data_IF_368184214781
#
_entry.id   IF_368184214781
#
_cell.length_a   1.000
_cell.length_b   1.000
_cell.length_c   1.000
_cell.angle_alpha   90.00
_cell.angle_beta   90.00
_cell.angle_gamma   90.00
#
_symmetry.space_group_name_H-M   'P 1'
#
loop_
_entity.id
_entity.type
_entity.pdbx_description
1 polymer ?
#
# COMPACT_ATOMS: atom_id res chain seq x y z
N UNK A 1 -26.85 7.54 0.82
CA UNK A 1 -25.89 6.49 -0.06
C UNK A 1 -24.81 6.50 1.42
N UNK A 2 -24.51 5.22 1.60
CA UNK A 2 -23.59 5.13 2.88
C UNK A 2 -21.75 5.56 2.56
N UNK A 3 -21.36 6.18 2.74
CA UNK A 3 -20.16 6.36 1.96
C UNK A 3 -18.93 5.70 3.68
N UNK A 4 -17.96 4.99 2.36
CA UNK A 4 -16.78 4.29 3.31
C UNK A 4 -15.49 5.32 2.75
N UNK A 5 -14.84 5.80 3.71
CA UNK A 5 -13.75 6.74 3.61
C UNK A 5 -12.61 5.77 3.48
N UNK A 6 -11.84 5.50 2.60
CA UNK A 6 -10.11 5.08 2.43
C UNK A 6 -9.54 5.90 2.63
N UNK A 7 -8.54 5.65 3.58
CA UNK A 7 -7.05 6.09 3.42
C UNK A 7 -6.23 5.46 3.30
N UNK A 8 -5.80 5.69 1.94
CA UNK A 8 -5.09 4.78 0.85
C UNK A 8 -3.01 5.19 1.38
N UNK A 9 -2.62 4.49 2.18
CA UNK A 9 -1.20 4.95 2.27
C UNK A 9 -0.37 3.87 1.57
N UNK A 10 1.25 4.75 1.26
CA UNK A 10 1.99 4.07 0.94
C UNK A 10 3.17 4.03 1.98
N UNK A 11 3.71 2.70 2.64
CA UNK A 11 4.56 1.87 3.19
C UNK A 11 5.40 3.58 3.66
N UNK A 12 6.47 3.78 4.76
CA UNK A 12 7.23 4.61 4.70
C UNK A 12 8.62 3.92 3.90
N UNK A 13 9.87 4.53 3.91
CA UNK A 13 11.27 4.47 3.31
C UNK A 13 11.76 3.34 3.74
N UNK A 14 12.08 1.78 2.86
CA UNK A 14 12.62 0.96 3.54
C UNK A 14 14.14 0.83 2.75
N UNK A 15 14.70 0.22 3.29
CA UNK A 15 16.53 0.07 2.75
C UNK A 15 16.84 -0.58 1.45
N UNK A 16 15.65 -1.17 1.01
CA UNK A 16 15.93 -1.59 -0.45
C UNK A 16 15.00 -0.36 -1.36
N UNK A 17 14.31 0.74 -0.65
CA UNK A 17 13.88 1.76 -1.51
C UNK A 17 15.67 2.55 -2.00
N UNK A 18 16.52 2.80 -0.67
CA UNK A 18 17.15 3.43 -0.92
C UNK A 18 17.60 2.79 -1.97
N UNK A 19 18.22 1.35 -2.16
CA UNK A 19 19.39 0.55 -2.81
C UNK A 19 19.06 0.20 -3.95
N UNK A 20 17.18 0.49 -4.36
CA UNK A 20 17.49 0.29 -5.35
C UNK A 20 17.20 -1.46 -5.81
N UNK A 21 16.94 -1.86 -4.57
CA UNK A 21 16.39 -3.18 -4.79
C UNK A 21 14.79 -3.29 -5.09
N UNK A 22 14.54 -4.64 -5.92
CA UNK A 22 13.00 -4.94 -6.22
C UNK A 22 12.88 -5.83 -5.27
N UNK A 23 11.68 -5.20 -4.31
CA UNK A 23 11.53 -5.40 -3.25
C UNK A 23 9.61 -6.74 -3.41
N UNK A 24 9.10 -6.64 -4.10
CA UNK A 24 8.02 -7.58 -4.75
C UNK A 24 7.66 -7.94 -3.42
N UNK A 25 7.57 -9.12 -2.66
CA UNK A 25 6.53 -9.62 -1.85
C UNK A 25 7.17 -10.21 -0.42
N UNK A 26 8.73 -10.00 -0.27
CA UNK A 26 10.21 -9.60 0.38
C UNK A 26 9.19 -8.63 1.80
N UNK A 27 9.94 -9.11 2.96
CA UNK A 27 9.37 -8.73 4.26
C UNK A 27 9.71 -7.09 4.42
N UNK A 28 11.49 -6.82 3.52
CA UNK A 28 11.45 -5.24 3.84
C UNK A 28 11.49 -4.68 5.48
N UNK A 29 12.37 -3.77 5.37
CA UNK A 29 12.73 -2.65 6.47
C UNK A 29 12.98 -1.56 6.29
N UNK A 30 12.20 -1.49 7.47
CA UNK A 30 12.31 0.73 7.72
C UNK A 30 13.46 1.47 7.60
N UNK A 31 13.99 1.94 6.81
CA UNK A 31 14.86 2.83 7.54
C UNK A 31 14.57 3.98 8.36
N UNK A 32 15.51 4.43 8.94
CA UNK A 32 15.35 5.73 10.49
C UNK A 32 14.51 6.44 9.78
N UNK A 33 15.25 7.25 8.43
CA UNK A 33 14.20 8.60 7.42
C UNK A 33 12.25 7.32 7.23
N UNK A 34 12.42 6.64 6.85
CA UNK A 34 10.80 5.71 7.05
C UNK A 34 9.52 5.93 8.18
N UNK A 35 10.90 5.88 9.21
CA UNK A 35 10.07 5.00 10.71
C UNK A 35 9.57 7.16 10.89
N UNK A 36 10.42 7.86 10.45
CA UNK A 36 10.41 9.62 10.73
C UNK A 36 8.98 9.92 9.86
N UNK A 37 9.06 9.26 8.70
CA UNK A 37 7.84 9.66 7.51
C UNK A 37 6.54 9.07 8.57
N UNK A 38 6.66 7.81 8.83
CA UNK A 38 5.57 7.13 9.47
C UNK A 38 4.75 8.02 10.81
N UNK A 39 5.86 7.97 11.84
CA UNK A 39 5.61 9.17 13.37
C UNK A 39 4.98 10.32 12.25
N UNK A 40 5.86 11.15 11.49
CA UNK A 40 5.22 12.45 11.34
C UNK A 40 3.92 12.37 10.70
N UNK A 41 3.08 10.87 10.06
CA UNK A 41 2.07 11.17 9.36
C UNK A 41 1.08 10.63 10.88
N UNK A 42 1.22 9.98 11.17
CA UNK A 42 0.69 9.68 12.73
C UNK A 42 0.42 10.87 13.79
N UNK A 43 1.78 11.20 13.71
CA UNK A 43 0.88 13.22 14.14
C UNK A 43 -0.14 13.37 13.09
N UNK A 44 0.44 14.18 12.01
CA UNK A 44 -0.94 14.93 11.32
C UNK A 44 -1.99 13.90 11.35
N UNK A 45 -1.97 12.63 11.59
CA UNK A 45 -3.87 11.98 11.77
C UNK A 45 -4.55 11.55 13.10
N UNK A 46 -3.58 12.05 14.58
CA UNK A 46 -3.63 11.61 15.25
C UNK A 46 -4.81 12.20 15.63
N UNK A 47 -5.80 13.14 15.95
CA UNK A 47 -7.06 13.62 15.89
C UNK A 47 -7.73 13.32 15.01
N UNK A 48 -7.79 12.52 13.80
CA UNK A 48 -8.49 12.23 12.60
C UNK A 48 -9.38 11.16 13.75
N UNK A 49 -10.22 11.05 13.45
CA UNK A 49 -11.55 9.92 13.50
C UNK A 49 -11.32 8.85 12.40
N UNK A 50 -10.57 7.94 13.17
CA UNK A 50 -10.19 6.22 12.10
C UNK A 50 -10.79 5.53 13.05
N UNK A 51 -11.76 4.30 12.27
CA UNK A 51 -12.29 3.47 12.74
C UNK A 51 -11.49 2.07 12.72
N UNK A 52 -10.42 2.05 11.62
CA UNK A 52 -10.14 0.76 11.52
C UNK A 52 -8.77 1.07 10.73
N UNK A 53 -7.71 -0.08 10.95
CA UNK A 53 -6.23 0.35 10.64
C UNK A 53 -5.95 -1.28 9.93
N UNK A 54 -5.89 -1.31 8.37
CA UNK A 54 -5.64 -2.57 7.38
C UNK A 54 -4.07 -2.47 6.85
N UNK A 55 -3.59 -3.09 6.72
CA UNK A 55 -2.40 -3.48 6.47
C UNK A 55 -1.97 -4.63 5.44
N UNK A 56 -1.13 -4.41 4.03
CA UNK A 56 -0.55 -5.58 3.40
C UNK A 56 -0.11 -6.31 4.91
N UNK A 57 0.10 -8.21 4.79
CA UNK A 57 0.94 -8.36 5.42
C UNK A 57 2.38 -8.48 5.28
N UNK A 58 3.33 -7.63 4.52
CA UNK A 58 4.42 -6.97 4.44
C UNK A 58 4.80 -6.68 5.52
N UNK A 59 6.41 -6.71 6.36
CA UNK A 59 6.93 -5.66 7.64
C UNK A 59 6.60 -4.38 7.56
N UNK A 60 7.48 -4.38 6.31
CA UNK A 60 7.23 -2.89 6.00
C UNK A 60 6.27 -1.93 5.56
N UNK A 61 5.10 -2.84 5.53
CA UNK A 61 3.54 -1.60 5.70
C UNK A 61 3.27 -2.06 7.20
N UNK A 62 3.54 -3.62 7.73
CA UNK A 62 3.15 -3.67 9.05
C UNK A 62 3.22 -2.35 9.99
N UNK A 63 4.90 -2.53 10.06
CA UNK A 63 5.63 -1.15 10.84
C UNK A 63 4.55 0.54 10.56
N UNK A 64 5.23 0.73 9.53
CA UNK A 64 4.60 1.90 9.05
C UNK A 64 2.67 2.12 9.58
N UNK A 65 1.89 0.94 9.81
CA UNK A 65 0.90 1.11 9.75
C UNK A 65 0.43 1.20 11.26
N UNK A 66 1.35 0.58 12.34
CA UNK A 66 1.56 0.27 13.69
C UNK A 66 1.82 1.33 14.39
N UNK A 67 2.44 2.70 13.24
CA UNK A 67 2.57 3.86 14.21
C UNK A 67 2.05 4.14 13.90
N UNK A 68 1.43 4.54 12.56
CA UNK A 68 0.06 5.24 12.58
C UNK A 68 -0.82 4.83 13.27
N UNK A 69 -1.04 3.73 13.51
CA UNK A 69 -2.41 3.02 14.55
C UNK A 69 -1.66 3.50 16.03
N UNK A 70 -0.92 3.98 16.57
CA UNK A 70 -0.15 3.94 17.87
C UNK A 70 -1.13 4.81 18.50
N UNK A 71 -1.34 6.50 17.95
CA UNK A 71 -2.27 7.01 19.21
C UNK A 71 -3.57 7.38 19.01
N UNK A 72 -4.24 6.18 18.10
CA UNK A 72 -5.54 5.71 18.62
C UNK A 72 -6.03 4.43 19.04
N UNK A 73 -4.83 3.94 19.84
CA UNK A 73 -4.90 2.92 20.40
C UNK A 73 -5.65 1.76 19.92
N UNK A 74 -5.45 1.74 18.53
CA UNK A 74 -6.08 0.52 17.79
C UNK A 74 -5.31 -0.90 16.99
N UNK A 75 -5.81 -1.64 17.08
CA UNK A 75 -4.96 -2.82 16.66
C UNK A 75 -4.71 -2.84 15.07
N UNK A 76 -3.93 -3.65 14.35
CA UNK A 76 -3.78 -3.46 12.80
C UNK A 76 -4.07 -5.19 12.08
N UNK A 77 -4.57 -4.53 11.29
CA UNK A 77 -5.12 -6.06 10.67
C UNK A 77 -4.30 -6.14 9.31
N UNK A 78 -4.21 -7.22 9.12
CA UNK A 78 -3.43 -7.33 8.02
C UNK A 78 -4.38 -8.18 6.58
N UNK A 79 -3.98 -8.49 5.66
CA UNK A 79 -4.53 -8.83 4.57
C UNK A 79 -3.38 -9.16 2.97
N UNK A 80 -3.33 -10.20 2.57
CA UNK A 80 -2.41 -10.53 1.33
C UNK A 80 -3.17 -9.48 0.19
N UNK A 81 -4.20 -9.13 0.04
CA UNK A 81 -4.78 -8.44 -1.27
C UNK A 81 -4.03 -7.04 -0.92
N UNK A 82 -3.49 -6.34 0.15
CA UNK A 82 -2.84 -5.44 -0.47
C UNK A 82 -1.36 -5.32 -0.27
N UNK A 83 -0.49 -6.80 -0.70
CA UNK A 83 0.61 -7.17 -1.08
C UNK A 83 1.43 -6.49 -2.36
N UNK A 84 2.41 -6.21 -2.05
CA UNK A 84 3.26 -5.20 -3.60
C UNK A 84 2.74 -6.41 -4.54
N UNK A 85 3.01 -6.01 -6.01
CA UNK A 85 3.10 -6.75 -6.98
C UNK A 85 3.97 -8.16 -7.15
N UNK A 86 3.85 -9.25 -7.24
CA UNK A 86 5.07 -10.31 -7.15
C UNK A 86 5.88 -10.25 -8.31
N UNK A 87 7.21 -9.97 -8.22
CA UNK A 87 8.07 -9.37 -9.12
C UNK A 87 8.97 -10.88 -9.62
N UNK A 88 8.36 -11.89 -9.43
CA UNK A 88 9.03 -13.12 -9.83
C UNK A 88 10.17 -13.41 -9.39
N UNK A 89 11.03 -13.68 -10.53
CA UNK A 89 12.70 -14.04 -10.65
C UNK A 89 13.56 -12.19 -10.53
N UNK A 90 13.05 -11.70 -10.85
CA UNK A 90 13.44 -9.31 -10.52
C UNK A 90 13.44 -9.76 -9.35
N UNK A 91 13.21 -10.33 -8.16
CA UNK A 91 13.25 -10.18 -6.75
C UNK A 91 14.17 -10.14 -6.40
N UNK A 92 14.47 -9.23 -5.30
CA UNK A 92 16.23 -9.31 -4.68
C UNK A 92 16.69 -8.44 -5.99
N UNK A 93 16.81 -8.12 -7.21
CA UNK A 93 17.71 -7.72 -7.98
C UNK A 93 17.68 -6.00 -8.16
N UNK A 94 18.87 -5.31 -8.42
CA UNK A 94 18.84 -4.63 -8.45
C UNK A 94 18.16 -3.35 -10.08
N UNK A 95 17.13 -2.61 -9.23
CA UNK A 95 16.39 -1.99 -10.57
C UNK A 95 16.63 -1.78 -12.04
N UNK A 96 18.27 -0.92 -11.47
CA UNK A 96 18.77 0.17 -12.86
C UNK A 96 19.41 -1.52 -13.71
N UNK A 97 20.03 -2.56 -13.39
CA UNK A 97 19.87 -3.50 -14.03
C UNK A 97 19.22 -4.34 -15.15
N UNK A 98 18.12 -4.21 -14.76
CA UNK A 98 16.75 -4.50 -15.33
C UNK A 98 15.91 -3.84 -16.49
N UNK A 99 16.68 -2.60 -16.83
CA UNK A 99 15.89 -1.95 -17.99
C UNK A 99 15.96 -2.34 -19.11
N UNK A 100 16.83 -3.26 -19.73
CA UNK A 100 16.72 -3.50 -20.91
C UNK A 100 16.46 -5.26 -20.58
N UNK A 101 16.52 -5.85 -19.94
CA UNK A 101 16.32 -6.89 -19.51
C UNK A 101 14.70 -7.62 -19.72
N UNK A 102 14.25 -8.64 -20.73
CA UNK A 102 12.73 -9.11 -21.22
C UNK A 102 12.63 -9.71 -19.71
N UNK A 103 11.33 -9.11 -19.10
CA UNK A 103 10.21 -9.59 -18.20
C UNK A 103 10.25 -11.35 -18.40
N UNK A 104 10.21 -11.60 -17.19
CA UNK A 104 9.93 -13.43 -17.19
C UNK A 104 8.75 -13.41 -17.23
N UNK A 105 8.31 -14.60 -17.68
CA UNK A 105 6.72 -14.99 -17.35
C UNK A 105 6.18 -15.16 -15.84
N UNK A 106 7.04 -15.26 -14.54
CA UNK A 106 6.76 -15.46 -13.54
C UNK A 106 5.78 -13.86 -12.90
N UNK A 107 5.94 -13.02 -13.03
CA UNK A 107 6.02 -11.93 -12.81
C UNK A 107 4.02 -11.44 -12.75
N UNK A 108 3.93 -11.20 -11.25
CA UNK A 108 2.44 -11.06 -11.45
C UNK A 108 1.70 -9.70 -12.79
N UNK A 109 0.97 -10.34 -13.58
CA UNK A 109 0.41 -9.44 -14.48
C UNK A 109 -0.40 -8.20 -13.70
N UNK A 110 -0.63 -6.93 -14.68
CA UNK A 110 -1.30 -5.79 -14.11
C UNK A 110 -3.30 -6.63 -13.82
N UNK A 111 -3.20 -7.13 -14.55
CA UNK A 111 -4.70 -7.74 -14.67
C UNK A 111 -4.66 -8.24 -13.51
N UNK A 112 -4.24 -9.21 -13.30
CA UNK A 112 -4.06 -9.86 -11.78
C UNK A 112 -4.29 -8.92 -10.64
N UNK A 113 -3.54 -7.93 -10.56
CA UNK A 113 -3.29 -6.98 -9.51
C UNK A 113 -4.23 -6.14 -9.56
N UNK A 114 -5.04 -5.86 -10.57
CA UNK A 114 -6.65 -4.98 -10.66
C UNK A 114 -7.65 -6.18 -10.10
N UNK A 115 -7.29 -7.34 -10.29
CA UNK A 115 -8.40 -8.39 -9.48
C UNK A 115 -8.01 -8.16 -8.39
N UNK A 116 -7.43 -8.43 -7.50
CA UNK A 116 -6.76 -8.24 -6.44
C UNK A 116 -7.03 -6.86 -5.93
N UNK A 117 -6.55 -5.98 -5.98
CA UNK A 117 -7.59 -4.60 -6.08
C UNK A 117 -9.01 -4.49 -6.29
N UNK A 118 -9.55 -4.68 -6.81
CA UNK A 118 -10.84 -4.88 -6.94
C UNK A 118 -11.75 -5.57 -5.81
N UNK A 119 -10.96 -7.03 -4.96
CA UNK A 119 -11.15 -7.83 -4.29
C UNK A 119 -10.95 -6.90 -3.00
N UNK A 120 -9.62 -6.24 -2.68
CA UNK A 120 -9.81 -5.30 -1.97
C UNK A 120 -10.82 -4.08 -1.48
N UNK A 121 -11.24 -3.68 -2.35
CA UNK A 121 -12.47 -2.68 -2.34
C UNK A 121 -13.77 -3.04 -2.10
N UNK A 122 -13.61 -4.17 -2.35
CA UNK A 122 -14.78 -5.10 -2.00
C UNK A 122 -14.83 -5.68 -0.76
N UNK A 123 -13.52 -6.10 -0.12
CA UNK A 123 -13.89 -5.65 1.45
C UNK A 123 -13.98 -4.68 2.19
N UNK A 124 -13.28 -3.84 1.57
CA UNK A 124 -13.26 -2.58 2.21
C UNK A 124 -14.78 -2.04 2.37
N UNK A 125 -15.83 -2.32 1.46
CA UNK A 125 -17.06 -1.92 1.44
C UNK A 125 -18.17 -2.54 1.96
N UNK A 126 -17.57 -4.14 2.44
CA UNK A 126 -18.69 -4.99 2.94
C UNK A 126 -18.16 -5.00 4.40
N UNK A 127 -17.29 -4.81 4.74
CA UNK A 127 -16.52 -4.72 6.26
C UNK A 127 -16.41 -4.06 7.02
N UNK A 128 -16.47 -2.30 6.16
CA UNK A 128 -16.35 -0.95 6.43
C UNK A 128 -17.24 0.14 6.32
N UNK A 129 -18.69 -0.42 6.19
CA UNK A 129 -19.39 0.58 5.72
C UNK A 129 -19.80 1.95 6.36
N UNK A 130 -19.85 2.56 5.99
CA UNK A 130 -19.69 4.05 6.42
C UNK A 130 -18.79 4.34 7.67
N UNK A 131 -17.10 3.77 7.45
CA UNK A 131 -16.88 4.31 8.63
C UNK A 131 -15.11 4.62 7.63
N UNK A 132 -14.22 4.73 8.42
CA UNK A 132 -13.23 5.48 8.22
C UNK A 132 -12.06 4.66 7.94
N UNK A 133 -11.33 4.11 6.92
CA UNK A 133 -10.55 3.28 7.14
C UNK A 133 -9.32 3.74 6.68
N UNK A 134 -7.53 3.50 7.28
CA UNK A 134 -6.68 3.38 6.92
C UNK A 134 -6.15 2.59 6.69
N UNK A 135 -5.33 2.52 5.37
CA UNK A 135 -5.00 1.13 5.02
C UNK A 135 -3.51 1.46 4.23
N UNK A 136 -2.67 0.67 4.54
CA UNK A 136 -1.01 0.68 4.20
C UNK A 136 -0.93 -0.31 3.30
N UNK A 137 -0.11 0.36 2.20
CA UNK A 137 -0.19 -0.76 0.76
C UNK A 137 1.32 -0.38 0.48
N UNK A 138 1.51 -0.37 -1.13
CA UNK A 138 2.77 -0.73 -1.52
C UNK A 138 2.44 0.07 -2.65
N UNK A 139 3.49 0.62 -3.50
CA UNK A 139 3.07 1.28 -4.76
C UNK A 139 2.71 1.29 -5.98
N UNK A 140 2.96 -0.40 -6.12
CA UNK A 140 2.01 -1.04 -7.65
C UNK A 140 0.48 -1.38 -7.10
N UNK A 141 0.80 -1.96 -5.66
CA UNK A 141 -1.09 -2.33 -5.57
C UNK A 141 -2.18 -1.31 -5.49
N UNK A 142 -1.24 0.13 -4.83
CA UNK A 142 -2.25 1.43 -4.75
C UNK A 142 -2.46 1.94 -5.87
N UNK A 143 -1.40 2.00 -6.89
CA UNK A 143 -1.70 2.48 -8.04
C UNK A 143 -3.17 1.34 -8.59
N UNK A 144 -2.97 0.30 -8.98
CA UNK A 144 -4.31 -0.67 -9.40
C UNK A 144 -5.48 -0.35 -8.66
N UNK A 145 -5.05 -0.12 -7.51
CA UNK A 145 -6.48 0.35 -6.49
C UNK A 145 -7.38 1.32 -6.97
N UNK A 146 -6.02 2.36 -7.30
CA UNK A 146 -6.88 4.00 -7.52
C UNK A 146 -7.22 3.60 -9.28
N UNK A 147 -6.50 2.47 -10.09
CA UNK A 147 -6.77 2.61 -11.51
C UNK A 147 -8.15 1.94 -11.37
N UNK A 148 -8.76 0.80 -10.56
CA UNK A 148 -9.93 0.39 -10.46
C UNK A 148 -11.08 1.44 -9.98
N UNK A 149 -10.58 2.08 -9.05
CA UNK A 149 -11.38 3.36 -8.45
C UNK A 149 -11.80 3.84 -9.44
N UNK A 150 -11.13 4.80 -9.81
CA UNK A 150 -11.30 5.78 -11.01
C UNK A 150 -11.61 5.31 -11.91
N UNK A 151 -11.61 4.05 -12.38
CA UNK A 151 -11.75 3.58 -13.80
C UNK A 151 -10.88 3.94 -15.15
N UNK A 152 -9.73 4.30 -14.43
CA UNK A 152 -8.24 4.48 -15.39
C UNK A 152 -7.07 3.55 -15.52
N UNK A 153 -6.74 3.63 -16.34
CA UNK A 153 -5.73 3.15 -16.71
C UNK A 153 -4.20 3.46 -16.06
N UNK A 154 -3.30 2.25 -15.29
CA UNK A 154 -2.41 2.23 -14.62
C UNK A 154 -1.47 3.53 -14.60
N UNK A 155 -1.38 3.42 -15.95
CA UNK A 155 0.04 4.29 -16.43
C UNK A 155 -0.75 6.51 -16.42
N UNK A 156 -2.39 6.61 -15.73
CA UNK A 156 -2.50 7.34 -15.60
C UNK A 156 -2.88 8.06 -13.79
N UNK A 157 -2.31 7.16 -13.28
CA UNK A 157 -2.28 7.65 -11.89
C UNK A 157 -0.67 7.52 -11.54
N UNK A 158 -0.73 8.51 -10.86
CA UNK A 158 0.58 9.30 -10.45
C UNK A 158 1.12 7.91 -9.18
N UNK A 159 2.31 7.83 -9.31
CA UNK A 159 3.03 7.32 -8.09
C UNK A 159 2.90 8.07 -6.81
N UNK A 160 2.22 7.42 -5.77
CA UNK A 160 2.83 8.07 -4.83
C UNK A 160 4.12 7.70 -3.96
N UNK A 161 4.19 8.96 -3.19
CA UNK A 161 5.58 8.71 -2.44
C UNK A 161 5.58 7.74 -0.98
N UNK A 162 6.39 7.30 -0.46
CA UNK A 162 6.72 6.66 1.05
C UNK A 162 5.69 7.88 1.51
N UNK A 163 4.76 6.87 2.62
CA UNK A 163 4.24 7.85 3.59
C UNK A 163 3.06 8.73 2.94
N UNK A 164 2.81 8.67 1.69
CA UNK A 164 1.85 9.59 1.03
C UNK A 164 0.42 8.83 1.25
N UNK A 165 -0.89 10.01 1.62
CA UNK A 165 -2.24 9.08 1.81
C UNK A 165 -2.77 9.76 1.02
N UNK A 166 -3.95 9.01 0.15
CA UNK A 166 -4.64 9.66 -0.80
C UNK A 166 -6.21 9.17 -0.51
N UNK A 167 -7.35 10.15 -0.19
CA UNK A 167 -8.28 9.80 0.57
C UNK A 167 -9.32 9.26 -0.99
N UNK A 168 -9.31 8.08 -0.79
CA UNK A 168 -10.71 7.77 -1.90
C UNK A 168 -12.48 7.79 -0.89
N UNK A 169 -12.98 8.09 -1.06
CA UNK A 169 -14.48 8.49 -0.91
C UNK A 169 -15.61 6.80 -1.70
N UNK A 170 -15.44 5.78 -1.09
CA UNK A 170 -16.14 4.25 -1.51
C UNK A 170 -17.78 4.37 -1.29
N UNK A 171 -18.83 4.12 -2.34
CA UNK A 171 -20.20 4.24 -2.39
C UNK A 171 -20.36 2.42 -2.18
#
# INVERSE_FOLDING_TARGET
>A
MIHTTLLLTRHGQTVDNVNQIMQGQTQGQLTAEGVKQAEALAQQLAQRPIDAFVSSDLKRAIDTCSIIAQPHNAEVLTTPLLRERDWGSFTGRFIPDLKDVPWPDDIETMEAMKQRASLFLDFIRTHYAGQTVLAVGHGIINKAIQSVFYDKPTNQILPMKNAEVRCLELT
#
